data_IF_624483589477
#
_entry.id   IF_624483589477
#
_cell.length_a   1.000
_cell.length_b   1.000
_cell.length_c   1.000
_cell.angle_alpha   90.00
_cell.angle_beta   90.00
_cell.angle_gamma   90.00
#
_symmetry.space_group_name_H-M   'P 1'
#
loop_
_entity.id
_entity.type
_entity.pdbx_description
1 polymer ?
#
# COMPACT_ATOMS: atom_id res chain seq x y z
N UNK A 1 -3.18 8.94 8.84
CA UNK A 1 -3.48 8.03 10.04
C UNK A 1 -3.69 6.59 9.64
N UNK A 2 -3.46 5.23 9.85
CA UNK A 2 -3.91 4.23 9.03
C UNK A 2 -5.35 3.64 9.52
N UNK A 3 -6.21 3.63 8.91
CA UNK A 3 -7.58 4.00 8.75
C UNK A 3 -7.93 2.44 8.87
N UNK A 4 -7.28 1.03 8.09
CA UNK A 4 -7.24 -0.02 8.25
C UNK A 4 -5.67 -0.97 7.85
N UNK A 5 -5.30 -2.23 9.10
CA UNK A 5 -4.37 -3.00 8.88
C UNK A 5 -4.75 -4.23 9.00
N UNK A 6 -4.25 -4.65 7.77
CA UNK A 6 -3.72 -6.26 7.49
C UNK A 6 -2.44 -6.68 7.45
N UNK A 7 -1.86 -7.76 7.51
CA UNK A 7 -0.93 -7.93 7.39
C UNK A 7 -0.54 -8.30 5.97
N UNK A 8 -1.55 -8.22 4.68
CA UNK A 8 -1.56 -8.37 3.45
C UNK A 8 -1.92 -6.81 2.55
N UNK A 9 -2.57 -6.14 3.36
CA UNK A 9 -3.25 -4.52 2.67
C UNK A 9 -2.80 -3.86 3.88
N UNK A 10 -3.10 -2.54 3.93
CA UNK A 10 -3.24 -1.66 4.43
C UNK A 10 -4.30 -0.12 3.88
N UNK A 11 -4.79 0.69 4.38
CA UNK A 11 -5.31 2.15 4.33
C UNK A 11 -4.66 3.03 5.18
N UNK A 12 -4.34 4.09 4.42
CA UNK A 12 -3.64 5.21 5.11
C UNK A 12 -4.78 6.34 4.63
N UNK A 13 -5.30 7.46 5.44
CA UNK A 13 -5.84 8.59 4.98
C UNK A 13 -5.33 9.49 5.59
N UNK A 14 -5.22 10.51 4.76
CA UNK A 14 -4.66 12.22 4.99
C UNK A 14 -5.75 13.10 5.87
N UNK A 15 -5.35 13.98 6.87
CA UNK A 15 -6.45 14.51 7.92
C UNK A 15 -7.68 15.38 6.96
N UNK A 16 -7.31 15.82 5.56
CA UNK A 16 -8.56 16.38 4.35
C UNK A 16 -9.40 15.10 4.18
N UNK A 17 -8.98 13.60 4.17
CA UNK A 17 -9.76 12.67 4.03
C UNK A 17 -9.29 11.84 2.62
N UNK A 18 -7.78 12.20 1.55
CA UNK A 18 -7.88 11.52 1.02
C UNK A 18 -7.25 9.95 1.48
N UNK A 19 -7.46 8.99 0.91
CA UNK A 19 -7.17 7.80 1.11
C UNK A 19 -6.27 6.68 0.27
N UNK A 20 -5.78 6.10 0.58
CA UNK A 20 -4.70 5.11 -0.50
C UNK A 20 -4.74 3.76 0.36
N UNK A 21 -5.23 2.48 -0.78
CA UNK A 21 -5.27 1.46 -0.18
C UNK A 21 -4.07 0.70 -0.79
N UNK A 22 -3.02 0.39 0.14
CA UNK A 22 -1.84 -0.81 -0.57
C UNK A 22 -2.21 -2.22 -0.26
N UNK A 23 -2.07 -3.01 -1.48
CA UNK A 23 -2.40 -4.22 -1.46
C UNK A 23 -1.21 -4.99 -1.19
N UNK A 24 -0.48 -6.13 -1.02
CA UNK A 24 0.84 -6.52 -0.76
C UNK A 24 0.58 -7.73 -1.45
N UNK A 25 0.90 -8.36 -2.98
CA UNK A 25 0.98 -9.34 -3.40
C UNK A 25 -0.62 -9.27 -4.01
N UNK A 26 -0.94 -10.33 -4.77
CA UNK A 26 -2.37 -10.82 -4.97
C UNK A 26 -2.68 -12.36 -4.66
N UNK A 27 -3.97 -12.75 -4.26
CA UNK A 27 -4.28 -13.28 -3.02
C UNK A 27 -3.64 -13.78 -2.14
N UNK A 28 -2.78 -12.91 -1.67
CA UNK A 28 -2.12 -12.96 -0.62
C UNK A 28 -2.36 -13.23 0.95
N UNK A 29 -3.83 -12.55 1.14
CA UNK A 29 -4.72 -13.12 2.62
C UNK A 29 -5.01 -14.55 2.85
N UNK A 30 -4.82 -15.47 1.62
CA UNK A 30 -4.54 -16.50 1.79
C UNK A 30 -3.45 -17.32 2.76
N UNK A 31 -2.32 -17.26 2.82
CA UNK A 31 -0.91 -16.97 3.80
C UNK A 31 -1.16 -16.76 5.30
N UNK A 32 -2.38 -16.18 5.39
CA UNK A 32 -2.49 -16.10 7.08
C UNK A 32 -2.10 -14.80 7.80
N UNK A 33 -1.24 -14.49 7.05
CA UNK A 33 -0.36 -13.30 7.96
C UNK A 33 0.71 -14.19 7.78
N UNK A 34 1.50 -14.90 7.33
CA UNK A 34 2.64 -15.86 6.94
C UNK A 34 3.23 -14.96 6.11
N UNK A 35 4.65 -14.67 6.64
CA UNK A 35 5.84 -13.88 5.70
C UNK A 35 5.49 -12.48 5.95
N UNK A 36 4.28 -11.88 6.92
CA UNK A 36 4.35 -10.03 7.50
C UNK A 36 4.36 -10.14 8.63
N UNK A 37 5.52 -8.97 8.74
CA UNK A 37 5.34 -8.48 9.76
C UNK A 37 4.73 -6.70 9.96
N UNK A 38 3.96 -6.61 10.73
CA UNK A 38 2.97 -4.90 10.97
C UNK A 38 4.42 -4.29 12.06
N UNK A 39 4.34 -3.52 11.21
CA UNK A 39 5.08 -2.38 12.73
C UNK A 39 4.11 -0.80 13.36
N UNK A 40 2.92 -1.21 12.75
CA UNK A 40 1.89 0.09 13.23
C UNK A 40 0.91 -1.30 13.46
N UNK A 41 -0.12 -0.27 14.02
CA UNK A 41 -1.72 -0.36 14.11
C UNK A 41 -2.69 0.50 13.65
N UNK A 42 -3.94 0.06 13.57
CA UNK A 42 -5.08 0.46 13.46
C UNK A 42 -5.56 1.70 13.91
N UNK A 43 -5.64 2.95 13.96
CA UNK A 43 -6.14 4.41 14.12
C UNK A 43 -4.45 4.84 14.21
N UNK A 44 -3.43 4.30 14.25
CA UNK A 44 -2.04 5.29 14.47
C UNK A 44 -1.83 6.58 13.28
N UNK A 45 -1.50 7.96 14.15
CA UNK A 45 -0.71 8.60 12.91
C UNK A 45 0.63 7.99 12.63
N UNK A 46 1.04 8.06 11.04
CA UNK A 46 1.95 8.01 10.66
C UNK A 46 2.42 9.13 9.78
N UNK A 47 4.11 8.62 9.39
CA UNK A 47 4.96 9.75 9.04
C UNK A 47 4.96 9.62 7.54
N UNK A 48 5.27 10.13 6.17
CA UNK A 48 6.02 9.13 5.26
C UNK A 48 6.84 8.98 5.49
N UNK A 49 7.59 7.55 5.08
CA UNK A 49 8.33 6.95 5.10
C UNK A 49 8.56 5.64 6.22
N UNK A 50 7.80 6.17 7.07
CA UNK A 50 7.88 5.39 7.95
C UNK A 50 7.38 3.77 7.91
N UNK A 51 7.88 3.05 8.02
CA UNK A 51 7.40 1.55 7.88
C UNK A 51 6.07 0.84 8.10
N UNK A 52 5.65 0.73 7.22
CA UNK A 52 4.37 -0.15 8.03
C UNK A 52 3.99 -1.30 8.30
N UNK A 53 4.59 -2.41 7.18
CA UNK A 53 4.39 -3.62 6.81
C UNK A 53 5.57 -4.19 6.03
N UNK A 54 6.35 -5.24 7.04
CA UNK A 54 7.72 -6.16 6.09
C UNK A 54 7.20 -7.04 5.21
N UNK A 55 7.27 -7.46 4.34
CA UNK A 55 7.10 -9.06 3.76
C UNK A 55 8.21 -9.31 2.65
N UNK A 56 8.52 -10.42 2.39
CA UNK A 56 9.40 -10.57 1.33
C UNK A 56 8.66 -11.37 0.39
N UNK A 57 8.83 -10.22 -0.90
CA UNK A 57 8.10 -10.71 -1.87
C UNK A 57 8.41 -12.18 -2.80
N UNK A 58 9.65 -12.51 -3.01
CA UNK A 58 10.32 -14.12 -2.95
C UNK A 58 9.53 -15.01 -2.26
N UNK A 59 8.84 -14.79 -1.02
CA UNK A 59 8.24 -15.84 -0.82
C UNK A 59 6.77 -16.08 -1.07
N UNK A 60 6.08 -14.69 -1.55
CA UNK A 60 5.09 -14.57 -2.23
C UNK A 60 5.16 -15.69 -3.84
N UNK A 61 6.09 -15.30 -4.60
CA UNK A 61 6.56 -15.82 -5.16
C UNK A 61 6.27 -17.24 -5.87
N UNK A 62 7.50 -17.65 -4.45
CA UNK A 62 7.85 -19.10 -4.36
C UNK A 62 6.27 -20.11 -3.66
N UNK A 63 5.68 -19.49 -3.30
CA UNK A 63 4.02 -19.65 -3.02
C UNK A 63 2.98 -19.83 -4.18
N UNK A 64 3.68 -19.37 -5.70
CA UNK A 64 2.96 -19.45 -6.76
C UNK A 64 1.89 -18.19 -7.12
N UNK A 65 2.22 -17.29 -6.46
CA UNK A 65 1.05 -15.73 -6.45
C UNK A 65 1.50 -15.02 -6.89
N UNK A 66 1.26 -13.67 -7.73
CA UNK A 66 1.62 -12.90 -8.18
C UNK A 66 2.15 -11.70 -6.52
N UNK A 67 3.35 -11.47 -6.72
CA UNK A 67 4.46 -9.80 -5.88
C UNK A 67 3.39 -8.94 -6.16
N UNK A 68 2.78 -8.38 -7.18
CA UNK A 68 2.24 -7.46 -7.60
C UNK A 68 1.40 -6.48 -6.61
N UNK A 69 1.78 -5.01 -6.27
CA UNK A 69 1.41 -4.66 -5.44
C UNK A 69 0.32 -3.58 -5.81
N UNK A 70 -1.01 -3.53 -5.72
CA UNK A 70 -2.21 -2.37 -6.37
C UNK A 70 -1.75 -1.08 -4.98
N UNK A 71 -1.59 -0.09 -5.98
CA UNK A 71 -1.38 0.90 -4.47
C UNK A 71 -2.34 2.10 -5.34
N UNK A 72 -3.55 2.22 -4.92
CA UNK A 72 -5.41 2.61 -5.25
C UNK A 72 -5.57 3.90 -4.64
N UNK A 73 -5.65 4.64 -4.98
CA UNK A 73 -6.53 6.07 -4.77
C UNK A 73 -7.99 5.63 -4.16
N UNK A 74 -8.42 5.61 -2.92
CA UNK A 74 -9.83 5.29 -2.45
C UNK A 74 -10.57 6.68 -2.64
N UNK A 75 -11.45 6.44 -3.31
CA UNK A 75 -12.70 7.69 -3.31
C UNK A 75 -12.78 8.73 -4.23
N UNK A 76 -11.79 8.09 -5.45
CA UNK A 76 -11.06 9.55 -6.28
C UNK A 76 -11.31 8.79 -7.47
N UNK A 77 -11.83 9.55 -8.86
CA UNK A 77 -11.94 9.60 -9.93
C UNK A 77 -10.34 9.52 -10.58
N UNK A 78 -10.41 9.19 -12.12
CA UNK A 78 -8.96 8.80 -12.64
C UNK A 78 -8.85 10.72 -13.12
N UNK A 79 -9.41 11.80 -13.43
CA UNK A 79 -9.00 13.03 -13.61
C UNK A 79 -8.73 14.22 -12.18
N UNK A 80 -8.63 13.00 -10.90
CA UNK A 80 -8.30 13.87 -9.49
C UNK A 80 -6.47 13.11 -9.01
N UNK A 81 -6.04 12.35 -10.58
CA UNK A 81 -4.61 12.19 -10.14
C UNK A 81 -3.80 12.93 -11.16
N UNK A 82 -2.78 13.69 -10.12
CA UNK A 82 -1.75 14.08 -11.05
C UNK A 82 -0.62 13.27 -10.84
N UNK A 83 0.57 13.57 -12.06
CA UNK A 83 1.69 12.94 -12.00
C UNK A 83 1.65 11.97 -12.19
N UNK A 84 0.81 11.03 -12.41
CA UNK A 84 0.88 9.26 -12.57
C UNK A 84 2.04 9.00 -13.21
N UNK A 85 2.73 8.07 -12.94
CA UNK A 85 3.88 7.50 -13.31
C UNK A 85 3.29 6.27 -14.16
N UNK A 86 3.23 6.04 -15.32
CA UNK A 86 2.52 5.33 -16.41
C UNK A 86 3.76 4.10 -16.35
N UNK A 87 4.87 4.14 -15.87
CA UNK A 87 6.03 2.88 -15.92
C UNK A 87 7.65 3.31 -15.60
N UNK A 88 8.37 2.48 -15.37
CA UNK A 88 9.45 2.59 -14.79
C UNK A 88 9.86 2.16 -13.07
N UNK A 89 11.15 2.92 -12.67
CA UNK A 89 11.31 2.11 -11.40
C UNK A 89 10.77 3.18 -10.10
N UNK A 90 10.53 2.80 -9.74
CA UNK A 90 10.18 3.41 -8.12
C UNK A 90 10.74 3.76 -6.80
N UNK A 91 11.75 4.56 -6.66
CA UNK A 91 12.21 4.06 -5.17
C UNK A 91 11.75 4.29 -4.22
N UNK A 92 11.98 3.51 -2.60
CA UNK A 92 11.57 4.38 -1.55
C UNK A 92 11.60 5.87 -1.46
N UNK A 93 10.51 6.36 -0.88
CA UNK A 93 9.45 7.83 -0.83
C UNK A 93 9.48 8.42 -1.85
N UNK A 94 9.69 7.84 -3.52
CA UNK A 94 9.55 8.36 -4.66
C UNK A 94 8.01 8.37 -5.06
N UNK A 95 7.34 9.08 -5.32
CA UNK A 95 5.91 9.59 -5.79
C UNK A 95 5.66 8.86 -7.08
N UNK A 96 4.14 8.13 -6.51
CA UNK A 96 3.90 7.21 -7.37
C UNK A 96 2.67 8.30 -8.81
N UNK A 97 1.92 8.92 -7.48
CA UNK A 97 1.04 10.09 -8.42
C UNK A 97 0.56 10.95 -7.53
N UNK A 98 0.29 12.24 -7.25
CA UNK A 98 -0.49 13.01 -6.62
C UNK A 98 -1.30 12.85 -6.32
N UNK A 99 -2.41 12.84 -5.84
CA UNK A 99 -3.75 13.14 -5.54
C UNK A 99 -4.12 14.44 -5.24
N UNK A 100 -4.66 14.94 -6.22
CA UNK A 100 -5.21 16.46 -6.11
C UNK A 100 -7.19 16.15 -5.79
N UNK A 101 -6.98 17.32 -5.24
CA UNK A 101 -8.48 17.53 -4.86
C UNK A 101 -9.32 19.22 -5.36
#
# INVERSE_FOLDING_TARGET
TVVKLHPHAYVVASADGAAVLVHLGIDTVQLGGEGFTLHVRDGEAVTTGQPLVSFDASVIEAGGRSPVCPVIALDATADQLDEVRDSGYIGGNEALFTLAR
#
